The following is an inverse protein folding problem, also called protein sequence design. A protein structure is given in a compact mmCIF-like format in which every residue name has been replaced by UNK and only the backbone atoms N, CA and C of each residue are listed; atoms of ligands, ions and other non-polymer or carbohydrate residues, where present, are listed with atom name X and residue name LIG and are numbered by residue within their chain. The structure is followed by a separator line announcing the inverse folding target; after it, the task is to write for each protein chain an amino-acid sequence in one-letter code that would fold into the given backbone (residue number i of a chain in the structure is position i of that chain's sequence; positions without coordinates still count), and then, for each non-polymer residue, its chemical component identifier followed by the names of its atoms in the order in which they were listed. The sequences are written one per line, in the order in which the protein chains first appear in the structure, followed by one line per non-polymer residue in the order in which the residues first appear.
data_IF_833308481940
#
_entry.id   IF_833308481940
#
_cell.length_a   1.000
_cell.length_b   1.000
_cell.length_c   1.000
_cell.angle_alpha   90.00
_cell.angle_beta   90.00
_cell.angle_gamma   90.00
#
_symmetry.space_group_name_H-M   'P 1'
#
loop_
_entity.id
_entity.type
_entity.pdbx_description
1 polymer ?
#
# COMPACT_ATOMS: atom_id res chain seq x y z
N UNK A 1 1.24 -14.90 -8.91
CA UNK A 1 2.65 -14.40 -9.27
C UNK A 1 3.40 -13.64 -8.46
N UNK A 2 2.34 -13.04 -7.50
CA UNK A 2 2.84 -12.16 -6.36
C UNK A 2 3.50 -13.15 -5.60
N UNK A 3 3.27 -14.30 -4.83
CA UNK A 3 3.81 -14.85 -4.01
C UNK A 3 5.24 -15.68 -4.68
N UNK A 4 5.09 -16.12 -6.05
CA UNK A 4 6.20 -16.53 -6.47
C UNK A 4 7.36 -15.65 -6.37
N UNK A 5 7.06 -13.97 -6.74
CA UNK A 5 8.01 -12.43 -6.71
C UNK A 5 8.74 -12.71 -5.28
N UNK A 6 7.96 -13.01 -4.69
CA UNK A 6 8.19 -13.08 -2.73
C UNK A 6 9.14 -13.89 -2.42
N UNK A 7 9.04 -14.86 -3.13
CA UNK A 7 9.76 -16.57 -2.74
C UNK A 7 11.37 -16.36 -3.46
N UNK A 8 11.13 -15.97 -4.94
CA UNK A 8 12.44 -15.67 -6.14
C UNK A 8 13.32 -14.11 -4.88
N UNK A 9 12.23 -13.36 -4.87
CA UNK A 9 13.51 -11.91 -4.09
C UNK A 9 14.36 -12.92 -2.77
N UNK A 10 13.44 -13.56 -1.77
CA UNK A 10 14.06 -14.12 -0.57
C UNK A 10 14.66 -15.00 -1.23
N UNK A 11 15.16 -15.78 -2.60
CA UNK A 11 15.66 -17.04 -2.82
C UNK A 11 17.10 -15.98 -3.30
N UNK A 12 17.05 -15.20 -3.83
CA UNK A 12 18.07 -14.04 -4.22
C UNK A 12 18.65 -13.21 -3.38
N UNK A 13 18.32 -13.47 -2.32
CA UNK A 13 19.27 -12.68 -0.84
C UNK A 13 18.27 -11.08 -0.76
N UNK A 14 17.68 -10.89 -2.06
CA UNK A 14 16.79 -9.60 -1.40
C UNK A 14 16.21 -9.46 0.13
N UNK A 15 16.13 -8.45 0.61
CA UNK A 15 15.84 -8.58 2.04
C UNK A 15 14.90 -7.35 2.21
N UNK A 16 14.80 -5.93 1.32
CA UNK A 16 13.86 -4.85 1.37
C UNK A 16 12.85 -5.02 0.36
N UNK A 17 11.61 -5.72 0.67
CA UNK A 17 10.58 -5.76 -0.33
C UNK A 17 9.58 -4.62 -0.11
N UNK A 18 8.54 -4.09 -1.14
CA UNK A 18 7.48 -3.38 -1.21
C UNK A 18 6.31 -3.49 -2.30
N UNK A 19 5.35 -3.98 -1.78
CA UNK A 19 4.08 -4.09 -2.62
C UNK A 19 3.83 -3.24 -2.53
N UNK A 20 3.38 -2.92 -3.81
CA UNK A 20 1.98 -2.28 -3.96
C UNK A 20 0.46 -2.90 -3.79
N UNK A 21 -0.36 -2.37 -3.13
CA UNK A 21 -1.87 -3.09 -3.31
C UNK A 21 -2.81 -1.86 -3.51
N UNK A 22 -4.00 -1.62 -2.77
CA UNK A 22 -4.89 -0.89 -2.99
C UNK A 22 -5.97 -0.46 -1.54
N UNK A 23 -5.74 0.94 -1.43
CA UNK A 23 -6.18 1.59 0.09
C UNK A 23 -7.77 0.47 0.11
N UNK A 24 -8.60 -0.24 -0.64
CA UNK A 24 -9.87 -0.78 -0.29
C UNK A 24 -9.91 -2.60 -0.64
N UNK A 25 -8.25 -2.79 -0.38
CA UNK A 25 -8.40 -4.26 -0.12
C UNK A 25 -8.47 -4.90 1.02
N UNK A 26 -8.74 -4.31 1.75
CA UNK A 26 -9.49 -4.68 3.35
C UNK A 26 -10.44 -4.28 3.77
N UNK A 27 -10.92 -3.97 2.66
CA UNK A 27 -12.27 -3.31 3.00
C UNK A 27 -13.46 -4.89 2.75
N UNK A 28 -15.01 -4.69 3.17
CA UNK A 28 -15.47 -5.69 2.47
C UNK A 28 -15.80 -5.48 0.39
N UNK A 29 -15.69 -6.83 0.18
CA UNK A 29 -15.63 -6.33 -1.85
C UNK A 29 -17.42 -7.12 -1.70
N UNK A 30 -18.57 -6.96 -1.97
CA UNK A 30 -19.50 -7.80 -2.61
C UNK A 30 -18.93 -8.92 -2.98
N UNK A 31 -19.82 -9.79 -2.68
CA UNK A 31 -19.59 -11.29 -3.61
C UNK A 31 -19.92 -11.07 -5.19
N UNK A 32 -20.77 -10.49 -5.37
CA UNK A 32 -20.89 -10.21 -7.25
C UNK A 32 -20.22 -8.72 -7.78
N UNK A 33 -18.73 -8.44 -7.25
CA UNK A 33 -18.34 -6.80 -7.81
C UNK A 33 -17.31 -8.18 -8.56
N UNK A 34 -17.12 -7.32 -9.42
CA UNK A 34 -16.20 -7.83 -10.93
C UNK A 34 -14.61 -8.11 -10.63
N UNK A 35 -14.05 -7.29 -9.69
CA UNK A 35 -12.98 -7.31 -8.64
C UNK A 35 -12.76 -8.19 -7.26
N UNK A 36 -13.77 -8.85 -7.07
CA UNK A 36 -13.77 -9.48 -5.90
C UNK A 36 -12.58 -10.59 -6.20
N UNK A 37 -12.70 -11.34 -7.38
CA UNK A 37 -11.20 -12.43 -7.54
C UNK A 37 -10.06 -11.86 -6.93
N UNK A 38 -9.80 -10.32 -7.68
CA UNK A 38 -8.62 -9.77 -7.55
C UNK A 38 -8.43 -9.09 -6.40
N UNK A 39 -8.93 -8.88 -5.53
CA UNK A 39 -8.90 -8.32 -4.07
C UNK A 39 -8.79 -9.25 -3.42
N UNK A 40 -9.39 -10.88 -3.20
CA UNK A 40 -9.23 -11.84 -2.63
C UNK A 40 -6.92 -12.13 -2.92
N UNK A 41 -6.97 -12.34 -4.23
CA UNK A 41 -5.87 -12.60 -4.38
C UNK A 41 -5.04 -11.40 -3.91
N UNK A 42 -5.32 -10.09 -3.74
CA UNK A 42 -3.91 -9.54 -3.10
C UNK A 42 -4.25 -9.25 -1.82
N UNK A 43 -5.21 -9.31 -0.87
CA UNK A 43 -5.63 -9.69 -0.10
C UNK A 43 -4.47 -11.06 0.83
N UNK A 44 -4.60 -12.52 0.06
CA UNK A 44 -4.02 -13.33 0.26
C UNK A 44 -1.87 -13.26 0.34
N UNK A 45 -1.93 -12.24 -0.69
CA UNK A 45 -0.56 -11.87 -1.21
C UNK A 45 -0.22 -11.21 -0.10
N UNK A 46 -0.62 -10.24 0.08
CA UNK A 46 0.07 -9.26 1.37
C UNK A 46 0.01 -9.99 2.97
N UNK A 47 -0.97 -10.98 3.33
CA UNK A 47 -1.25 -11.54 3.68
C UNK A 47 0.55 -12.63 4.11
N UNK A 48 0.31 -13.01 2.74
CA UNK A 48 1.75 -13.98 2.51
C UNK A 48 3.49 -13.23 2.59
N UNK A 49 2.61 -12.02 2.31
CA UNK A 49 4.14 -11.00 2.59
C UNK A 49 4.62 -10.73 3.91
N UNK A 50 3.20 -10.74 4.90
CA UNK A 50 3.40 -10.30 6.52
C UNK A 50 4.65 -11.09 7.05
N UNK A 51 4.15 -12.81 6.59
CA UNK A 51 4.49 -14.01 6.97
C UNK A 51 5.98 -14.35 6.96
N UNK A 52 6.44 -13.31 5.77
CA UNK A 52 7.93 -13.75 5.11
C UNK A 52 8.91 -13.45 6.09
N UNK A 53 10.35 -13.45 6.21
CA UNK A 53 11.07 -12.93 6.53
C UNK A 53 11.93 -11.88 6.17
N UNK A 54 11.38 -10.94 5.25
CA UNK A 54 11.33 -9.83 4.07
C UNK A 54 10.96 -8.21 4.92
N UNK A 55 12.20 -7.73 5.04
CA UNK A 55 11.98 -6.32 5.40
C UNK A 55 10.71 -5.31 4.60
N UNK A 56 9.71 -5.74 4.73
CA UNK A 56 8.75 -5.62 3.46
C UNK A 56 7.59 -4.48 4.18
N UNK A 57 7.18 -3.94 3.25
CA UNK A 57 6.42 -3.04 3.21
C UNK A 57 4.97 -2.71 2.10
N UNK A 58 3.90 -2.50 2.98
CA UNK A 58 2.86 -2.88 1.75
C UNK A 58 2.26 -1.24 1.56
N UNK A 59 1.88 -0.39 0.28
CA UNK A 59 1.41 0.53 -0.24
C UNK A 59 0.06 0.18 -0.58
N UNK A 60 -0.80 1.08 0.10
CA UNK A 60 -2.27 0.71 -0.29
C UNK A 60 -2.69 2.09 -1.28
N UNK A 61 -2.65 2.10 -1.96
CA UNK A 61 -2.86 3.42 -2.87
C UNK A 61 -4.35 3.40 -2.98
N UNK A 62 -5.23 4.83 -3.19
CA UNK A 62 -6.23 4.63 -3.59
C UNK A 62 -6.51 4.20 -5.35
N UNK A 63 -7.53 5.35 -5.62
CA UNK A 63 -8.00 4.97 -7.15
C UNK A 63 -6.63 6.12 -8.19
N UNK A 64 -6.05 5.52 -8.80
CA UNK A 64 -4.88 5.56 -9.34
C UNK A 64 -5.49 6.91 -10.71
N UNK A 65 -4.74 8.00 -10.63
CA UNK A 65 -5.21 9.34 -11.86
C UNK A 65 -3.69 9.13 -12.43
N UNK A 66 -3.92 9.99 -13.19
CA UNK A 66 -2.85 10.47 -14.54
C UNK A 66 -2.30 12.09 -14.11
N UNK A 67 -2.90 12.41 -12.67
CA UNK A 67 -2.75 13.82 -12.28
C UNK A 67 -1.49 14.56 -12.42
N UNK A 68 -0.68 14.80 -12.33
CA UNK A 68 0.73 15.46 -11.97
C UNK A 68 0.41 15.46 -10.18
N UNK A 69 1.65 14.81 -10.16
CA UNK A 69 2.34 14.70 -8.88
C UNK A 69 2.44 15.72 -7.99
N UNK A 70 1.80 16.08 -6.74
CA UNK A 70 1.94 17.23 -6.00
C UNK A 70 3.09 17.00 -4.91
N UNK A 71 3.76 15.63 -5.16
CA UNK A 71 4.16 15.54 -3.68
C UNK A 71 3.94 15.33 -1.86
N UNK A 72 3.12 15.20 -2.27
CA UNK A 72 1.59 15.12 -1.21
C UNK A 72 1.10 14.37 -0.88
N UNK A 73 0.55 13.88 -0.02
CA UNK A 73 -0.28 12.61 0.33
C UNK A 73 -1.17 12.65 2.25
N UNK A 74 -2.02 12.06 1.86
CA UNK A 74 -2.65 11.85 3.40
C UNK A 74 -2.84 10.23 3.67
N UNK A 75 -2.00 9.81 4.32
CA UNK A 75 -2.40 8.36 5.03
C UNK A 75 -3.40 8.40 6.41
N UNK A 76 -4.27 7.07 5.45
CA UNK A 76 -5.35 6.42 5.99
C UNK A 76 -6.49 6.00 4.85
N UNK A 77 -6.71 5.36 5.02
CA UNK A 77 -8.22 4.75 4.80
C UNK A 77 -9.38 6.09 4.81
N UNK A 78 -10.10 6.10 3.57
CA UNK A 78 -11.78 7.02 3.85
C UNK A 78 -12.24 6.30 5.10
N UNK A 79 -12.78 8.01 5.23
CA UNK A 79 -13.86 7.38 6.86
C UNK A 79 -15.06 6.56 6.19
N UNK A 80 -15.48 5.53 6.84
CA UNK A 80 -16.62 5.19 6.35
C UNK A 80 -17.92 5.61 6.06
N UNK A 81 -18.38 5.37 5.17
CA UNK A 81 -19.37 6.24 4.39
C UNK A 81 -18.83 7.65 3.21
N UNK A 82 -17.68 7.47 3.51
CA UNK A 82 -17.14 8.24 2.53
C UNK A 82 -17.51 8.14 0.94
N UNK A 83 -18.40 9.35 0.41
CA UNK A 83 -18.37 8.97 -1.21
C UNK A 83 -17.44 9.51 -1.89
N UNK A 84 -15.92 9.73 -1.22
CA UNK A 84 -14.68 10.29 -2.02
C UNK A 84 -14.19 8.91 -2.15
N UNK A 85 -15.27 7.88 -3.24
CA UNK A 85 -14.85 6.35 -3.28
C UNK A 85 -13.92 6.47 -4.40
N UNK A 86 -12.82 5.47 -4.05
CA UNK A 86 -11.64 5.65 -4.79
C UNK A 86 -10.09 6.40 -3.92
N UNK A 87 -10.49 7.44 -3.24
CA UNK A 87 -9.76 8.76 -2.68
C UNK A 87 -8.43 8.50 -4.02
N UNK A 88 -8.80 9.16 -4.74
CA UNK A 88 -7.50 9.67 -5.93
C UNK A 88 -6.20 9.18 -5.51
N UNK A 89 -5.44 9.14 -6.29
CA UNK A 89 -3.90 8.88 -5.86
C UNK A 89 -3.12 8.87 -7.38
N UNK A 90 -2.81 10.22 -7.81
CA UNK A 90 -1.72 10.51 -8.36
C UNK A 90 -0.56 9.13 -8.64
N UNK A 91 -0.31 8.73 -10.14
CA UNK A 91 0.83 7.57 -10.19
C UNK A 91 2.15 8.13 -10.09
N UNK A 92 2.16 9.39 -10.30
CA UNK A 92 3.45 9.98 -9.96
C UNK A 92 4.05 9.90 -8.16
N UNK A 93 2.85 10.50 -7.19
CA UNK A 93 3.12 10.21 -5.92
C UNK A 93 2.96 8.97 -5.46
N UNK A 94 2.47 7.47 -6.14
CA UNK A 94 2.76 6.51 -6.07
C UNK A 94 4.47 6.00 -5.55
N UNK A 95 4.70 6.68 -6.76
CA UNK A 95 6.31 6.53 -7.71
C UNK A 95 7.30 7.08 -6.04
N UNK A 96 6.87 8.18 -5.89
CA UNK A 96 7.25 9.08 -5.01
C UNK A 96 7.20 8.44 -3.15
N UNK A 97 6.15 7.85 -3.19
CA UNK A 97 5.97 7.49 -2.20
C UNK A 97 7.08 5.59 -2.36
N UNK A 98 7.28 4.89 -3.31
CA UNK A 98 7.98 3.64 -3.19
C UNK A 98 9.65 4.59 -2.75
N UNK A 99 10.43 5.47 -3.51
CA UNK A 99 11.14 5.74 -2.96
C UNK A 99 11.32 6.50 -2.07
N UNK A 100 10.25 6.94 -1.71
CA UNK A 100 10.51 7.22 0.12
C UNK A 100 10.51 6.44 1.43
N UNK A 101 9.43 5.73 0.65
CA UNK A 101 9.72 4.22 1.54
C UNK A 101 10.60 3.29 1.47
N UNK A 102 11.81 3.47 0.38
CA UNK A 102 12.52 2.40 0.38
C UNK A 102 13.69 2.84 1.85
N UNK A 103 13.54 4.54 1.21
CA UNK A 103 14.89 5.72 2.07
C UNK A 103 14.39 5.47 3.63
N UNK A 104 13.02 4.91 3.80
CA UNK A 104 12.62 5.54 5.64
C UNK A 104 12.63 3.73 6.32
N UNK A 105 13.39 3.82 7.38
CA UNK A 105 13.76 2.19 7.83
C UNK A 105 12.10 1.94 8.37
N UNK A 106 11.06 3.43 8.82
CA UNK A 106 10.24 3.32 9.92
C UNK A 106 9.20 2.53 9.34
N UNK A 107 9.03 2.58 7.97
CA UNK A 107 8.00 1.93 7.36
C UNK A 107 8.20 0.23 7.17
N UNK A 108 9.14 -0.29 7.49
CA UNK A 108 9.42 -1.55 7.34
C UNK A 108 8.31 -2.35 8.49
N UNK A 109 7.59 -3.39 8.02
CA UNK A 109 6.48 -4.05 8.80
C UNK A 109 5.41 -3.11 9.12
N UNK A 110 5.20 -1.95 7.91
CA UNK A 110 3.79 -1.32 7.57
C UNK A 110 3.49 -1.30 6.53
N UNK A 111 1.47 -1.42 6.91
CA UNK A 111 1.16 -1.21 6.09
C UNK A 111 0.71 0.47 5.61
N UNK A 112 0.49 0.65 4.56
CA UNK A 112 0.27 2.45 3.88
C UNK A 112 -0.85 2.61 3.34
N UNK A 113 -1.76 2.66 3.93
CA UNK A 113 -2.77 2.92 2.72
C UNK A 113 -2.63 4.55 2.64
N UNK A 114 -2.88 5.46 1.26
CA UNK A 114 -2.71 6.48 1.38
C UNK A 114 -3.58 7.45 0.08
N UNK A 115 -3.68 7.96 -0.29
CA UNK A 115 -4.19 8.89 -1.09
C UNK A 115 -3.33 10.15 -1.54
N UNK A 116 -3.69 11.20 -2.45
CA UNK A 116 -3.23 12.47 -2.58
C UNK A 116 -3.78 13.59 -1.88
N UNK A 117 -2.90 14.44 -0.42
CA UNK A 117 -3.59 14.90 0.32
C UNK A 117 -2.00 15.99 0.09
N UNK A 118 -2.14 16.50 1.83
CA UNK A 118 -1.45 17.69 2.02
C UNK A 118 0.08 17.42 2.81
N UNK A 119 0.29 16.29 3.39
CA UNK A 119 1.82 16.13 3.85
C UNK A 119 2.36 16.01 2.99
N UNK A 120 3.76 16.37 2.46
CA UNK A 120 4.76 16.23 2.01
C UNK A 120 5.44 14.84 2.56
N UNK A 121 5.23 13.73 1.09
CA UNK A 121 6.03 12.42 0.82
C UNK A 121 6.88 11.77 2.19
N UNK A 122 8.10 12.75 2.32
CA UNK A 122 9.05 11.95 3.16
C UNK A 122 8.64 12.32 4.72
N UNK A 123 7.92 13.36 5.20
CA UNK A 123 7.23 13.85 6.22
C UNK A 123 6.24 12.40 6.64
N UNK A 124 5.14 12.52 6.00
CA UNK A 124 4.17 10.98 5.97
C UNK A 124 4.86 9.31 6.13
N UNK A 125 5.59 9.26 5.27
CA UNK A 125 6.16 7.89 5.32
C UNK A 125 6.74 8.11 6.84
N UNK A 126 7.72 8.88 7.44
CA UNK A 126 8.44 8.57 8.77
C UNK A 126 7.30 8.43 9.82
N UNK A 127 6.09 8.90 9.42
CA UNK A 127 5.29 9.13 10.87
C UNK A 127 4.02 7.81 10.46
N UNK A 128 3.64 6.89 9.70
CA UNK A 128 2.62 6.22 9.91
C UNK A 128 2.63 5.58 10.53
N UNK A 129 1.23 5.60 11.40
CA UNK A 129 0.76 5.34 12.95
C UNK A 129 1.22 3.72 12.79
N UNK A 130 1.39 2.62 14.18
CA UNK A 130 1.40 1.63 14.62
C UNK A 130 0.43 0.36 13.89
N UNK A 131 -0.72 1.67 13.90
CA UNK A 131 -1.97 0.88 13.95
C UNK A 131 -2.13 -0.11 12.56
N UNK A 132 -1.28 0.52 11.65
CA UNK A 132 -1.05 -0.01 10.07
C UNK A 132 -0.12 -0.42 9.99
N UNK A 133 0.58 -1.97 10.87
CA UNK A 133 1.09 -2.48 10.84
C UNK A 133 0.65 -4.65 10.66
N UNK A 134 -1.31 -3.98 11.00
CA UNK A 134 -1.56 -5.26 10.68
C UNK A 134 -3.03 -5.06 9.34
N UNK A 135 -3.19 -6.52 9.29
CA UNK A 135 -3.86 -6.21 7.79
C UNK A 135 -5.85 -6.47 8.48
N UNK A 136 -5.69 -6.86 9.69
CA UNK A 136 -7.00 -7.19 10.37
C UNK A 136 -7.84 -6.13 11.01
#
# INVERSE_FOLDING_TARGET
AAIRSMEAAAAAGARRYIMVSFITAYGEVPENHPLRAYAIAKIAADRHLQSTDLDWTILGPGLLTEVEPTGAITVGRPAAGDSSAGAPTSRGNVARVIAAALAEPATIGRVIPFRDGETPIAQAVANVPQAYADLS
#
